data_IF_894765342657
#
_entry.id   IF_894765342657
#
_cell.length_a   1.000
_cell.length_b   1.000
_cell.length_c   1.000
_cell.angle_alpha   90.00
_cell.angle_beta   90.00
_cell.angle_gamma   90.00
#
_symmetry.space_group_name_H-M   'P 1'
#
loop_
_entity.id
_entity.type
_entity.pdbx_description
1 polymer ?
#
# COMPACT_ATOMS: atom_id res chain seq x y z
N UNK A 1 28.65 -4.02 -23.59
CA UNK A 1 28.53 -2.75 -24.31
C UNK A 1 28.27 -1.53 -23.93
N UNK A 2 28.95 -0.65 -23.77
CA UNK A 2 28.67 1.15 -23.73
C UNK A 2 28.66 1.48 -24.89
N UNK A 3 27.18 2.02 -25.20
CA UNK A 3 26.54 3.00 -26.00
C UNK A 3 26.42 3.87 -25.34
N UNK A 4 27.53 4.99 -26.20
CA UNK A 4 27.89 6.34 -26.13
C UNK A 4 26.70 7.02 -27.18
N UNK A 5 25.99 7.58 -26.81
CA UNK A 5 25.14 8.62 -27.54
C UNK A 5 24.28 9.44 -26.47
N UNK A 6 24.56 10.83 -26.41
CA UNK A 6 24.11 12.04 -25.64
C UNK A 6 23.21 12.12 -26.52
N UNK A 7 21.91 11.84 -26.85
CA UNK A 7 20.89 12.31 -27.15
C UNK A 7 19.58 12.02 -26.78
N UNK A 8 19.52 13.73 -26.16
CA UNK A 8 17.88 13.73 -25.77
C UNK A 8 16.79 12.82 -25.63
N UNK A 9 16.31 11.87 -25.12
CA UNK A 9 15.68 11.13 -25.64
C UNK A 9 13.84 12.17 -25.65
N UNK A 10 13.71 12.20 -27.22
CA UNK A 10 12.38 12.54 -27.24
C UNK A 10 11.17 11.40 -26.44
N UNK A 11 11.18 10.74 -25.07
CA UNK A 11 10.37 10.07 -24.47
C UNK A 11 8.73 11.13 -24.67
N UNK A 12 8.08 11.32 -25.41
CA UNK A 12 6.64 12.37 -25.97
C UNK A 12 6.11 12.27 -24.33
N UNK A 13 6.22 11.10 -23.75
CA UNK A 13 5.65 10.72 -22.01
C UNK A 13 6.46 9.75 -21.46
N UNK A 14 6.66 9.99 -20.03
CA UNK A 14 7.42 8.53 -19.36
C UNK A 14 6.65 7.65 -19.18
N UNK A 15 7.03 6.85 -19.19
CA UNK A 15 6.08 5.43 -19.12
C UNK A 15 5.92 5.40 -17.88
N UNK A 16 4.83 4.56 -17.44
CA UNK A 16 4.83 3.98 -15.71
C UNK A 16 5.78 3.23 -14.95
N UNK A 17 7.37 2.60 -15.18
CA UNK A 17 8.28 2.04 -15.02
C UNK A 17 9.36 3.43 -15.00
N UNK A 18 9.08 4.24 -15.28
CA UNK A 18 10.21 5.08 -15.49
C UNK A 18 9.70 6.79 -14.48
N UNK A 19 10.38 7.11 -14.30
CA UNK A 19 10.47 8.51 -13.24
C UNK A 19 10.69 9.74 -13.55
N UNK A 20 10.79 10.69 -13.35
CA UNK A 20 10.99 12.11 -13.44
C UNK A 20 12.03 12.36 -12.99
N UNK A 21 13.38 12.58 -13.03
CA UNK A 21 14.78 13.53 -12.26
C UNK A 21 14.23 14.92 -11.54
N UNK A 22 15.10 15.45 -10.70
CA UNK A 22 15.41 16.76 -10.21
C UNK A 22 15.46 17.69 -11.67
N UNK A 23 15.05 18.55 -11.60
CA UNK A 23 15.82 19.54 -12.59
C UNK A 23 17.16 20.04 -12.65
N UNK A 24 17.94 20.08 -10.99
CA UNK A 24 18.99 20.89 -10.30
C UNK A 24 19.03 19.19 -9.92
N UNK A 25 20.56 19.03 -10.14
CA UNK A 25 21.21 18.01 -8.97
C UNK A 25 22.59 18.24 -8.89
N UNK A 26 22.83 18.16 -7.63
CA UNK A 26 24.39 17.75 -7.27
C UNK A 26 24.96 16.87 -8.11
N UNK A 27 26.40 16.86 -8.31
CA UNK A 27 27.46 16.18 -9.15
C UNK A 27 27.70 14.85 -8.63
N UNK A 28 27.28 14.41 -7.13
CA UNK A 28 28.12 13.55 -6.53
C UNK A 28 27.50 12.44 -5.90
N UNK A 29 25.82 12.53 -6.15
CA UNK A 29 24.90 11.84 -5.31
C UNK A 29 24.28 10.87 -6.54
N UNK A 30 23.37 9.42 -6.31
CA UNK A 30 23.05 8.63 -7.51
C UNK A 30 21.46 9.12 -7.04
N UNK A 31 20.68 9.47 -8.19
CA UNK A 31 19.64 9.73 -7.71
C UNK A 31 18.81 8.46 -8.79
N UNK A 32 17.31 8.54 -7.82
CA UNK A 32 16.00 7.83 -7.60
C UNK A 32 15.09 8.63 -8.52
N UNK A 33 14.84 8.08 -9.65
CA UNK A 33 13.44 8.95 -10.80
C UNK A 33 12.61 8.91 -9.49
N UNK A 34 11.82 10.16 -9.36
CA UNK A 34 10.30 10.49 -8.72
C UNK A 34 9.32 9.74 -9.99
N UNK A 35 8.67 9.20 -8.69
CA UNK A 35 6.99 8.39 -9.75
C UNK A 35 6.51 9.43 -10.16
N UNK A 36 5.77 9.27 -11.15
CA UNK A 36 4.91 10.41 -11.90
C UNK A 36 3.40 10.85 -11.43
N UNK A 37 3.41 11.89 -11.58
CA UNK A 37 1.85 11.85 -11.41
C UNK A 37 0.98 11.17 -12.25
N UNK A 38 -0.31 10.85 -12.04
CA UNK A 38 -1.73 10.47 -12.13
C UNK A 38 -1.35 8.76 -12.94
N UNK A 39 -0.03 8.12 -12.26
CA UNK A 39 0.41 6.53 -12.61
C UNK A 39 -0.50 5.45 -12.32
N UNK A 40 -0.57 4.48 -13.27
CA UNK A 40 -1.51 3.56 -13.10
C UNK A 40 -1.80 2.85 -11.74
N UNK A 41 -2.76 2.70 -11.52
CA UNK A 41 -2.89 2.31 -9.96
C UNK A 41 -3.60 0.33 -10.26
N UNK A 42 -3.21 -0.52 -9.42
CA UNK A 42 -3.70 -1.66 -9.44
C UNK A 42 -5.04 -1.70 -8.50
N UNK A 43 -6.42 -2.90 -9.17
CA UNK A 43 -7.42 -2.75 -8.09
C UNK A 43 -6.88 -2.96 -6.58
N UNK A 44 -7.68 -2.89 -5.52
CA UNK A 44 -7.39 -3.22 -3.97
C UNK A 44 -6.90 -4.46 -4.46
N UNK A 45 -7.28 -5.66 -4.52
CA UNK A 45 -7.35 -6.99 -4.14
C UNK A 45 -5.49 -7.19 -4.86
N UNK A 46 -5.37 -7.11 -6.17
CA UNK A 46 -4.23 -6.78 -7.19
C UNK A 46 -2.97 -6.23 -6.36
N UNK A 47 -3.55 -4.96 -5.61
CA UNK A 47 -2.48 -4.06 -4.91
C UNK A 47 -2.06 -4.87 -3.92
N UNK A 48 -2.88 -5.49 -3.10
CA UNK A 48 -2.27 -6.24 -1.71
C UNK A 48 -1.62 -7.54 -1.97
N UNK A 49 -1.90 -8.19 -3.51
CA UNK A 49 -1.24 -9.85 -3.70
C UNK A 49 -0.37 -9.42 -4.27
N UNK A 50 0.23 -7.53 -5.35
CA UNK A 50 1.53 -7.54 -5.91
C UNK A 50 2.18 -7.34 -4.56
N UNK A 51 1.77 -6.03 -3.74
CA UNK A 51 2.65 -5.75 -2.53
C UNK A 51 3.01 -4.25 -2.81
N UNK A 52 2.46 -3.72 -3.88
CA UNK A 52 2.51 -1.95 -4.48
C UNK A 52 1.08 -1.96 -4.99
N UNK A 53 0.85 -0.41 -4.93
CA UNK A 53 -0.69 -0.17 -5.44
C UNK A 53 0.12 0.44 -6.91
N UNK A 54 1.20 0.45 -7.52
CA UNK A 54 2.01 0.99 -8.67
C UNK A 54 2.45 -0.06 -9.62
N UNK A 55 2.01 -0.58 -10.78
CA UNK A 55 2.29 -1.39 -11.57
C UNK A 55 4.01 -1.39 -11.85
N UNK A 56 3.85 -0.10 -12.38
CA UNK A 56 5.39 0.71 -12.67
C UNK A 56 6.82 0.50 -11.38
N UNK A 57 6.24 0.04 -9.94
CA UNK A 57 6.80 -0.07 -8.86
C UNK A 57 6.91 -1.64 -8.88
N UNK A 58 6.29 -2.23 -9.04
CA UNK A 58 6.26 -3.89 -9.50
C UNK A 58 7.60 -4.65 -9.75
N UNK A 59 8.62 -4.49 -8.98
CA UNK A 59 9.47 -4.78 -10.42
C UNK A 59 10.35 -5.91 -9.50
N UNK A 60 10.67 -6.77 -10.14
CA UNK A 60 11.48 -8.30 -9.93
C UNK A 60 12.03 -7.98 -8.91
N UNK A 61 11.85 -8.77 -7.84
CA UNK A 61 12.85 -8.75 -6.64
C UNK A 61 13.05 -10.48 -6.28
N UNK A 62 14.22 -11.02 -6.07
CA UNK A 62 14.39 -12.42 -6.29
C UNK A 62 13.50 -13.39 -7.30
N UNK A 63 13.00 -13.19 -8.25
CA UNK A 63 12.13 -14.04 -9.00
C UNK A 63 10.90 -14.21 -8.62
N UNK A 64 10.18 -13.29 -7.73
CA UNK A 64 8.97 -13.69 -7.39
C UNK A 64 8.16 -12.72 -8.01
N UNK A 65 7.54 -13.06 -9.54
CA UNK A 65 6.71 -12.21 -10.16
C UNK A 65 5.52 -12.39 -9.99
N UNK A 66 4.85 -13.27 -9.20
CA UNK A 66 3.60 -13.50 -8.90
C UNK A 66 3.35 -13.43 -7.63
N UNK A 67 2.01 -12.54 -7.29
CA UNK A 67 1.45 -12.05 -6.32
C UNK A 67 0.83 -13.36 -5.35
N UNK A 68 0.48 -13.69 -4.35
CA UNK A 68 0.13 -14.57 -4.05
C UNK A 68 -1.56 -14.79 -3.21
N UNK A 69 -2.20 -15.81 -3.91
CA UNK A 69 -3.86 -15.79 -3.57
C UNK A 69 -4.20 -15.65 -2.17
N UNK A 70 -5.43 -14.79 -1.84
CA UNK A 70 -5.49 -14.10 -0.32
C UNK A 70 -7.23 -14.67 -0.34
N UNK A 71 -7.30 -15.11 1.40
CA UNK A 71 -8.86 -15.62 1.42
C UNK A 71 -9.62 -14.63 1.49
N UNK A 72 -10.82 -14.69 1.21
CA UNK A 72 -12.02 -13.68 1.08
C UNK A 72 -12.47 -13.99 2.73
N UNK A 73 -11.71 -13.04 3.36
CA UNK A 73 -11.75 -12.49 4.84
C UNK A 73 -12.12 -11.08 5.54
N UNK A 74 -13.34 -10.53 5.95
CA UNK A 74 -13.15 -9.24 6.67
C UNK A 74 -12.10 -9.06 6.65
N UNK A 75 -11.29 -9.37 7.63
CA UNK A 75 -10.00 -8.90 7.88
C UNK A 75 -8.89 -8.36 6.80
N UNK A 76 -8.94 -9.37 6.29
CA UNK A 76 -8.11 -9.10 4.76
C UNK A 76 -8.82 -7.98 4.22
N UNK A 77 -9.77 -7.77 3.92
CA UNK A 77 -10.64 -6.68 3.31
C UNK A 77 -10.40 -5.18 3.84
N UNK A 78 -10.20 -5.44 5.02
CA UNK A 78 -9.95 -4.09 6.00
C UNK A 78 -8.26 -3.95 6.07
N UNK A 79 -7.36 -4.79 5.73
CA UNK A 79 -6.35 -4.69 5.68
C UNK A 79 -5.32 -4.70 4.36
N UNK A 80 -6.64 -4.83 3.16
CA UNK A 80 -6.28 -3.65 1.37
C UNK A 80 -6.82 -2.44 1.63
N UNK A 81 -7.92 -2.23 2.47
CA UNK A 81 -8.20 -0.41 2.23
C UNK A 81 -6.88 0.42 3.12
N UNK A 82 -6.35 -0.45 4.44
CA UNK A 82 -5.37 -0.22 5.39
C UNK A 82 -3.92 0.23 4.06
N UNK A 83 -3.91 -0.80 3.28
CA UNK A 83 -2.67 -0.80 2.47
C UNK A 83 -2.88 0.44 1.25
N UNK A 84 -3.96 0.53 0.80
CA UNK A 84 -4.26 1.36 0.27
C UNK A 84 -4.18 3.22 0.51
N UNK A 85 -4.58 2.97 1.82
CA UNK A 85 -4.31 4.56 2.66
C UNK A 85 -2.84 4.82 2.67
N UNK A 86 -2.39 3.58 3.42
CA UNK A 86 -0.71 3.79 3.14
C UNK A 86 -0.26 4.05 2.06
N UNK A 87 0.23 3.28 0.87
CA UNK A 87 -0.02 3.97 -0.12
C UNK A 87 0.09 4.84 -1.04
N UNK A 88 -0.88 5.54 -0.82
CA UNK A 88 -1.72 6.83 -1.31
C UNK A 88 -0.69 7.88 -0.37
N UNK A 89 -1.14 7.59 0.67
CA UNK A 89 -0.14 8.62 2.05
C UNK A 89 1.33 9.08 1.46
N UNK A 90 1.99 7.58 1.65
CA UNK A 90 3.22 7.39 0.89
C UNK A 90 3.40 8.53 -0.65
N UNK A 91 2.70 8.04 -1.34
CA UNK A 91 2.96 8.92 -2.71
C UNK A 91 2.51 10.57 -2.52
N UNK A 92 1.15 10.94 -1.76
CA UNK A 92 1.37 12.51 -1.39
C UNK A 92 2.25 12.97 -0.33
N UNK A 93 2.94 12.36 0.22
CA UNK A 93 4.77 13.13 0.54
C UNK A 93 5.54 13.67 -0.83
N UNK A 94 5.49 12.93 -1.45
CA UNK A 94 6.20 13.58 -2.91
C UNK A 94 5.39 14.00 -3.93
N UNK A 95 3.86 13.98 -3.49
CA UNK A 95 3.39 14.66 -4.34
C UNK A 95 2.35 15.40 -3.89
N UNK A 96 2.74 16.65 -3.35
CA UNK A 96 1.39 17.12 -2.10
C UNK A 96 0.33 17.94 -3.50
N UNK A 97 0.88 18.43 -4.12
CA UNK A 97 -0.46 19.20 -5.03
C UNK A 97 -1.10 18.42 -5.87
N UNK A 98 -0.87 17.07 -5.58
CA UNK A 98 -2.09 15.81 -6.56
C UNK A 98 -3.46 16.01 -6.68
N UNK A 99 -4.21 16.57 -6.17
CA UNK A 99 -5.55 16.58 -6.21
C UNK A 99 -5.77 15.26 -6.46
N UNK A 100 -6.15 14.97 -7.50
CA UNK A 100 -7.14 13.49 -7.81
C UNK A 100 -6.47 12.12 -6.60
N UNK A 101 -4.70 12.23 -6.32
CA UNK A 101 -4.60 11.34 -5.24
C UNK A 101 -4.84 11.51 -3.99
N UNK A 102 -5.37 12.79 -3.52
CA UNK A 102 -5.44 13.41 -2.58
C UNK A 102 -7.21 13.11 -2.10
N UNK A 103 -7.80 12.92 -3.40
CA UNK A 103 -9.36 12.91 -3.13
C UNK A 103 -9.51 11.33 -2.81
N UNK A 104 -8.91 10.71 -4.38
CA UNK A 104 -8.68 9.60 -3.55
C UNK A 104 -8.40 8.72 -1.89
N UNK A 105 -7.15 9.32 -1.37
CA UNK A 105 -6.95 9.04 0.03
C UNK A 105 -7.79 9.66 1.21
N UNK A 106 -8.72 10.79 0.59
CA UNK A 106 -10.04 11.15 1.67
C UNK A 106 -10.73 9.74 1.46
N UNK A 107 -11.41 9.39 0.61
CA UNK A 107 -12.56 8.06 0.05
C UNK A 107 -11.87 6.60 0.78
N UNK A 108 -10.79 6.06 0.74
CA UNK A 108 -10.38 5.31 1.34
C UNK A 108 -9.97 5.36 2.62
N UNK A 109 -9.54 6.75 3.41
CA UNK A 109 -9.51 6.59 4.57
C UNK A 109 -10.77 6.49 5.06
N UNK A 110 -11.97 7.19 4.52
CA UNK A 110 -13.22 6.95 5.37
C UNK A 110 -13.82 5.37 5.40
N UNK A 111 -13.83 4.93 4.40
CA UNK A 111 -13.62 3.44 3.58
C UNK A 111 -13.09 2.65 4.83
N UNK A 112 -11.81 2.51 5.21
CA UNK A 112 -11.03 1.83 6.26
C UNK A 112 -11.47 2.48 7.47
N UNK A 113 -11.69 3.68 7.62
CA UNK A 113 -12.94 3.67 9.09
C UNK A 113 -13.66 3.18 9.56
N UNK A 114 -14.62 3.19 8.44
CA UNK A 114 -15.95 2.87 8.53
C UNK A 114 -16.25 0.79 9.07
N UNK A 115 -14.87 0.14 7.90
CA UNK A 115 -14.49 -1.20 8.17
C UNK A 115 -13.89 -1.65 9.07
N UNK A 116 -13.11 -0.55 9.75
CA UNK A 116 -12.61 -0.90 10.71
C UNK A 116 -13.84 -0.90 12.18
N UNK A 117 -14.46 -0.15 12.10
CA UNK A 117 -15.42 0.16 13.58
C UNK A 117 -16.05 -1.17 13.23
N UNK A 118 -16.78 -1.74 11.78
CA UNK A 118 -17.75 -2.70 11.59
C UNK A 118 -16.80 -4.10 12.32
N UNK A 119 -15.73 -4.09 12.20
CA UNK A 119 -14.94 -5.17 12.31
C UNK A 119 -14.48 -5.29 13.96
N UNK A 120 -14.25 -4.06 14.60
CA UNK A 120 -14.12 -4.59 15.69
C UNK A 120 -15.29 -4.33 16.31
N UNK A 121 -16.75 -4.20 15.76
CA UNK A 121 -17.76 -4.03 16.51
C UNK A 121 -17.75 -5.88 16.71
N UNK A 122 -17.94 -6.54 15.96
CA UNK A 122 -17.47 -7.88 15.54
C UNK A 122 -16.71 -8.71 16.25
N UNK A 123 -15.29 -8.42 16.21
CA UNK A 123 -14.30 -8.90 16.35
C UNK A 123 -13.76 -8.54 17.99
N UNK A 124 -13.78 -7.26 18.17
CA UNK A 124 -13.24 -6.38 19.25
C UNK A 124 -11.79 -6.08 19.04
N UNK A 125 -11.03 -5.32 19.89
CA UNK A 125 -10.56 -3.97 19.34
C UNK A 125 -8.92 -4.24 18.79
N UNK A 126 -8.85 -3.89 17.63
CA UNK A 126 -7.96 -4.03 16.99
C UNK A 126 -6.37 -2.83 17.22
N UNK A 127 -7.17 -1.57 18.14
CA UNK A 127 -6.01 -0.90 18.92
C UNK A 127 -6.24 -1.07 19.99
N UNK A 128 -5.00 -0.61 20.84
CA UNK A 128 -5.15 -0.33 22.10
C UNK A 128 -6.14 0.68 22.54
N UNK A 129 -5.82 1.75 21.72
CA UNK A 129 -6.91 3.24 21.68
C UNK A 129 -8.43 3.06 21.59
N UNK A 130 -8.52 2.07 20.96
CA UNK A 130 -9.67 1.24 20.50
C UNK A 130 -10.57 0.62 21.67
N UNK A 131 -9.45 -0.77 22.50
CA UNK A 131 -9.94 -0.92 23.56
C UNK A 131 -9.57 -0.04 24.48
N UNK A 132 -9.77 1.05 24.84
CA UNK A 132 -9.24 2.06 25.81
C UNK A 132 -11.22 2.63 26.05
N UNK A 133 -11.55 2.96 24.74
CA UNK A 133 -12.39 3.55 24.62
C UNK A 133 -13.81 2.58 24.62
N UNK A 134 -13.58 1.45 25.19
CA UNK A 134 -14.78 0.32 25.29
C UNK A 134 -15.36 0.19 26.62
N UNK A 135 -16.67 -0.30 27.33
CA UNK A 135 -17.10 -0.30 28.35
C UNK A 135 -16.50 -1.24 28.72
N UNK A 136 -15.38 -2.71 28.51
CA UNK A 136 -14.78 -3.18 29.21
C UNK A 136 -13.34 -3.58 28.56
N UNK A 137 -12.50 -3.65 28.91
CA UNK A 137 -10.81 -4.12 28.56
C UNK A 137 -11.12 -5.82 27.81
N UNK A 138 -11.17 -5.35 26.63
CA UNK A 138 -11.02 -6.46 25.55
C UNK A 138 -9.71 -6.72 24.63
N UNK A 139 -8.83 -5.77 24.54
CA UNK A 139 -7.36 -6.36 24.04
C UNK A 139 -6.67 -7.74 24.29
N UNK A 140 -7.18 -8.64 25.13
CA UNK A 140 -6.11 -9.87 25.38
C UNK A 140 -7.46 -11.01 25.63
N UNK A 141 -8.47 -10.84 25.36
CA UNK A 141 -9.50 -11.57 25.11
C UNK A 141 -9.88 -12.63 24.58
N UNK A 142 -9.03 -12.92 23.29
CA UNK A 142 -9.14 -13.32 22.31
C UNK A 142 -7.65 -14.78 22.22
N UNK A 143 -8.27 -15.86 21.61
CA UNK A 143 -6.93 -16.85 21.72
C UNK A 143 -6.41 -16.26 20.91
N UNK A 144 -4.89 -16.70 21.58
CA UNK A 144 -3.43 -16.78 20.59
C UNK A 144 -3.66 -17.40 19.55
N UNK A 145 -2.82 -16.90 18.62
CA UNK A 145 -2.53 -17.67 17.00
C UNK A 145 -2.02 -19.68 17.18
N UNK A 146 -1.63 -19.73 18.49
CA UNK A 146 -0.75 -21.05 19.18
C UNK A 146 -1.83 -21.37 19.94
N UNK A 147 -3.11 -21.14 20.13
CA UNK A 147 -3.98 -22.14 21.00
C UNK A 147 -5.11 -22.67 19.93
N UNK A 148 -5.23 -22.11 18.90
CA UNK A 148 -5.69 -23.15 17.92
C UNK A 148 -5.16 -24.00 16.95
N UNK A 149 -4.05 -24.24 17.54
CA UNK A 149 -3.16 -26.19 17.24
C UNK A 149 -3.80 -27.02 18.09
N UNK A 150 -3.87 -26.24 19.84
CA UNK A 150 -4.55 -27.31 20.68
C UNK A 150 -5.81 -28.05 20.33
N UNK A 151 -7.03 -27.54 19.27
CA UNK A 151 -8.24 -28.18 19.11
C UNK A 151 -8.26 -28.98 17.70
N UNK A 152 -6.96 -29.29 17.24
CA UNK A 152 -6.66 -30.46 16.13
C UNK A 152 -6.52 -31.42 16.84
N UNK A 153 -6.76 -32.19 17.68
CA UNK A 153 -6.19 -33.36 18.83
C UNK A 153 -7.73 -33.90 19.65
N UNK A 154 -8.78 -34.60 18.47
CA UNK A 154 -9.64 -35.21 18.93
C UNK A 154 -10.16 -36.12 18.04
#
# INVERSE_FOLDING_TARGET
MNTETGSSCPITSCPDNYGSMPSCAGLAVPYVPFQQNGAKKYSQSEALSNGTLFPGLNLPFHLKTEGSALPSDPLVELQALEFVVLELGTYLDTHPDDMEAFDLFKQYAAMEKAAKETYEAKFGPLMKSSAASGASYRWLQDPWPWNYQQNEVK
#
